data_IF_780875819892
#
_entry.id   IF_780875819892
#
_cell.length_a   1.000
_cell.length_b   1.000
_cell.length_c   1.000
_cell.angle_alpha   90.00
_cell.angle_beta   90.00
_cell.angle_gamma   90.00
#
_symmetry.space_group_name_H-M   'P 1'
#
loop_
_entity.id
_entity.type
_entity.pdbx_description
1 polymer ?
#
# COMPACT_ATOMS: atom_id res chain seq x y z
N UNK A 1 18.04 -15.02 15.86
CA UNK A 1 19.33 -15.50 14.38
C UNK A 1 19.63 -16.67 14.74
N UNK A 2 19.76 -17.39 13.91
CA UNK A 2 20.52 -18.96 14.09
C UNK A 2 21.71 -18.48 13.87
N UNK A 3 23.21 -19.33 14.74
CA UNK A 3 24.33 -19.34 14.28
C UNK A 3 24.68 -20.05 12.96
N UNK A 4 25.76 -19.46 12.78
CA UNK A 4 26.38 -20.02 11.54
C UNK A 4 26.95 -21.54 11.91
N UNK A 5 26.54 -22.66 10.91
CA UNK A 5 27.26 -23.82 10.90
C UNK A 5 28.65 -23.71 11.30
N UNK A 6 29.04 -24.16 12.38
CA UNK A 6 30.60 -24.13 12.30
C UNK A 6 31.24 -25.23 11.57
N UNK A 7 32.50 -25.03 11.07
CA UNK A 7 32.93 -25.72 9.83
C UNK A 7 32.84 -26.92 9.67
N UNK A 8 32.96 -27.93 11.26
CA UNK A 8 32.73 -29.34 10.53
C UNK A 8 31.11 -29.72 10.23
N UNK A 9 30.32 -28.88 11.38
CA UNK A 9 29.27 -29.55 10.42
C UNK A 9 28.87 -28.76 9.14
N UNK A 10 29.31 -27.46 8.67
CA UNK A 10 29.36 -27.25 7.27
C UNK A 10 29.71 -28.06 5.97
N UNK A 11 31.16 -28.47 6.80
CA UNK A 11 31.73 -29.84 5.89
C UNK A 11 31.46 -30.88 5.26
N UNK A 12 30.06 -31.54 6.93
CA UNK A 12 28.93 -32.52 7.10
C UNK A 12 28.07 -32.00 6.01
N UNK A 13 27.44 -30.82 5.89
CA UNK A 13 26.36 -30.86 5.16
C UNK A 13 26.74 -30.44 3.79
N UNK A 14 28.16 -30.20 3.32
CA UNK A 14 28.62 -30.20 1.90
C UNK A 14 28.69 -31.64 1.77
N UNK A 15 29.36 -32.56 2.35
CA UNK A 15 29.29 -33.92 2.15
C UNK A 15 27.95 -34.33 1.62
N UNK A 16 27.01 -34.26 2.89
CA UNK A 16 25.59 -34.50 3.04
C UNK A 16 24.92 -33.75 1.38
N UNK A 17 25.14 -33.02 1.17
CA UNK A 17 24.83 -32.58 -1.08
C UNK A 17 24.98 -33.10 -1.75
N UNK A 18 26.22 -33.81 -1.67
CA UNK A 18 26.66 -34.34 -3.00
C UNK A 18 25.75 -36.13 -3.16
N UNK A 19 25.20 -35.89 -4.62
CA UNK A 19 24.57 -36.99 -5.15
C UNK A 19 25.86 -38.43 -5.68
N UNK A 20 25.44 -39.14 -4.79
CA UNK A 20 26.36 -40.41 -4.68
C UNK A 20 25.22 -41.12 -5.71
N UNK A 21 25.72 -42.63 -6.09
CA UNK A 21 24.53 -42.91 -7.18
C UNK A 21 24.34 -44.29 -6.42
N UNK A 22 24.85 -44.70 -4.79
CA UNK A 22 24.32 -45.27 -4.00
C UNK A 22 23.46 -44.94 -2.93
N UNK A 23 23.27 -43.21 -2.91
CA UNK A 23 22.80 -43.21 -1.67
C UNK A 23 21.21 -42.71 -2.19
N UNK A 24 20.17 -42.80 -1.55
CA UNK A 24 18.95 -42.51 -1.47
C UNK A 24 18.45 -41.01 -1.16
N UNK A 25 19.27 -40.71 -0.37
CA UNK A 25 18.30 -38.97 0.08
C UNK A 25 19.82 -38.51 -0.10
N UNK A 26 19.63 -37.11 -0.39
CA UNK A 26 20.41 -36.33 -0.76
C UNK A 26 19.97 -34.54 0.25
N UNK A 27 21.01 -33.92 0.37
CA UNK A 27 20.67 -32.43 1.49
C UNK A 27 20.87 -32.16 0.06
N UNK A 28 19.41 -30.77 0.40
CA UNK A 28 19.23 -30.07 -1.18
C UNK A 28 19.91 -28.99 -0.21
N UNK A 29 19.67 -27.64 0.89
CA UNK A 29 19.71 -27.16 1.27
C UNK A 29 19.80 -26.49 2.89
N UNK A 30 19.37 -25.64 3.46
CA UNK A 30 18.90 -24.90 4.84
C UNK A 30 18.80 -23.59 4.73
N UNK A 31 17.65 -23.59 5.56
CA UNK A 31 16.92 -22.17 5.78
C UNK A 31 18.49 -21.30 6.86
N UNK A 32 17.73 -19.86 7.26
CA UNK A 32 18.10 -19.29 8.20
C UNK A 32 18.19 -19.86 9.19
N UNK A 33 16.96 -20.66 9.51
CA UNK A 33 16.76 -20.72 10.80
C UNK A 33 17.50 -22.09 10.94
N UNK A 34 18.42 -22.80 10.91
CA UNK A 34 19.10 -24.10 10.73
C UNK A 34 18.34 -25.17 10.73
N UNK A 35 16.99 -25.26 10.12
CA UNK A 35 16.14 -26.50 9.88
C UNK A 35 17.12 -26.78 8.16
N UNK A 36 17.25 -28.24 7.99
CA UNK A 36 17.57 -28.82 6.81
C UNK A 36 16.58 -29.32 5.76
N UNK A 37 16.83 -29.23 4.43
CA UNK A 37 15.58 -29.67 3.33
C UNK A 37 16.79 -31.28 2.79
N UNK A 38 16.10 -31.89 2.54
CA UNK A 38 16.12 -32.93 2.29
C UNK A 38 15.06 -33.59 0.98
N UNK A 39 15.89 -34.02 -0.17
CA UNK A 39 15.23 -34.72 -1.19
C UNK A 39 15.48 -36.43 -1.08
N UNK A 40 14.46 -37.67 -1.49
CA UNK A 40 15.01 -38.38 -1.38
C UNK A 40 13.94 -39.50 -2.44
N UNK A 41 14.35 -40.66 -2.87
CA UNK A 41 12.70 -41.38 -3.36
C UNK A 41 12.71 -42.60 -2.40
N UNK A 42 11.21 -42.74 -2.45
CA UNK A 42 10.56 -43.29 -1.57
C UNK A 42 10.62 -45.04 -2.54
N UNK A 43 10.55 -46.37 -1.22
CA UNK A 43 10.98 -47.36 -1.96
C UNK A 43 9.11 -47.78 -2.79
N UNK A 44 7.91 -47.23 -1.93
CA UNK A 44 7.04 -47.75 -2.31
C UNK A 44 6.33 -46.87 -3.78
N UNK A 45 7.14 -45.24 -3.85
CA UNK A 45 6.77 -44.59 -5.02
C UNK A 45 8.28 -44.12 -5.98
N UNK A 46 8.80 -44.55 -6.80
CA UNK A 46 10.28 -44.70 -7.24
C UNK A 46 10.31 -43.72 -8.02
N UNK A 47 8.64 -43.32 -8.60
CA UNK A 47 8.90 -42.31 -9.78
C UNK A 47 8.77 -41.28 -9.19
N UNK A 48 8.82 -40.88 -8.29
CA UNK A 48 8.54 -39.21 -7.64
C UNK A 48 9.70 -38.83 -6.17
N UNK A 49 10.55 -38.06 -6.92
CA UNK A 49 11.08 -37.42 -5.59
C UNK A 49 9.92 -36.82 -4.39
N UNK A 50 10.50 -36.87 -3.34
CA UNK A 50 9.72 -36.75 -2.07
C UNK A 50 11.17 -35.62 -1.31
N UNK A 51 9.92 -34.59 -0.45
CA UNK A 51 11.07 -33.35 0.08
C UNK A 51 10.50 -33.80 1.44
N UNK A 52 11.24 -33.37 2.11
CA UNK A 52 10.88 -33.06 3.32
C UNK A 52 12.18 -32.55 4.17
N UNK A 53 11.60 -31.66 5.67
CA UNK A 53 12.03 -31.25 6.14
C UNK A 53 12.66 -31.76 7.79
N UNK A 54 13.87 -31.69 8.16
CA UNK A 54 14.47 -32.06 9.03
C UNK A 54 14.68 -30.62 10.50
N UNK A 55 14.36 -30.70 11.51
CA UNK A 55 14.44 -29.60 12.14
C UNK A 55 15.35 -29.92 13.50
N UNK A 56 15.40 -29.18 14.38
CA UNK A 56 15.61 -29.42 15.96
C UNK A 56 14.30 -30.37 16.55
N UNK A 57 15.47 -31.79 17.35
CA UNK A 57 14.45 -32.11 18.23
C UNK A 57 14.03 -31.75 19.48
N UNK A 58 14.23 -30.14 19.67
CA UNK A 58 13.99 -29.53 20.86
C UNK A 58 12.56 -28.77 20.75
N UNK A 59 12.33 -28.80 19.19
CA UNK A 59 11.21 -27.73 19.02
C UNK A 59 9.83 -28.52 18.30
N UNK A 60 8.87 -28.45 19.01
CA UNK A 60 7.63 -28.97 18.87
C UNK A 60 7.17 -28.42 17.26
N UNK A 61 6.47 -29.53 16.64
CA UNK A 61 6.64 -29.71 15.02
C UNK A 61 5.29 -28.40 14.74
N UNK A 62 4.65 -27.77 15.96
CA UNK A 62 3.87 -26.78 15.68
C UNK A 62 4.32 -25.34 15.75
N UNK A 63 5.78 -25.61 16.29
CA UNK A 63 6.42 -24.20 16.35
C UNK A 63 7.80 -23.99 14.98
N UNK A 64 7.69 -25.04 14.61
CA UNK A 64 8.46 -24.66 13.57
C UNK A 64 7.96 -23.56 12.27
N UNK A 65 8.58 -22.77 12.45
CA UNK A 65 8.00 -22.01 11.24
C UNK A 65 9.34 -21.89 9.88
N UNK A 66 8.96 -22.27 8.96
CA UNK A 66 9.70 -22.51 7.81
C UNK A 66 9.02 -21.24 6.51
N UNK A 67 10.05 -20.67 5.71
CA UNK A 67 9.92 -19.88 4.81
C UNK A 67 8.84 -20.11 3.35
N UNK A 68 7.88 -19.22 3.60
CA UNK A 68 6.88 -19.49 2.08
C UNK A 68 7.65 -20.29 0.67
N UNK A 69 9.50 -19.67 0.59
CA UNK A 69 9.84 -20.10 -0.02
C UNK A 69 10.54 -21.59 -0.25
N UNK A 70 10.40 -22.01 0.89
CA UNK A 70 10.90 -23.37 1.50
C UNK A 70 9.72 -23.96 1.58
N UNK A 71 8.51 -23.88 1.59
CA UNK A 71 6.87 -23.91 1.85
C UNK A 71 6.63 -24.28 0.05
N UNK A 72 7.29 -23.53 -0.70
CA UNK A 72 6.85 -23.87 -2.07
C UNK A 72 8.05 -25.48 -2.97
N UNK A 73 8.86 -25.01 -2.43
CA UNK A 73 9.84 -25.94 -2.87
C UNK A 73 9.14 -27.73 -1.80
N UNK A 74 8.93 -27.38 -0.47
CA UNK A 74 8.35 -28.73 0.09
C UNK A 74 7.05 -29.05 -0.68
N UNK A 75 5.83 -28.03 -1.36
CA UNK A 75 5.16 -28.73 -1.92
C UNK A 75 5.12 -29.16 -3.41
N UNK A 76 6.47 -28.81 -4.18
CA UNK A 76 6.52 -29.04 -5.43
C UNK A 76 5.87 -27.85 -6.28
N UNK A 77 5.61 -26.52 -6.02
CA UNK A 77 4.83 -25.68 -7.28
C UNK A 77 6.43 -25.01 -7.32
N UNK A 78 7.52 -24.80 -6.40
CA UNK A 78 8.73 -24.40 -7.32
C UNK A 78 10.01 -25.78 -7.64
N UNK A 79 10.28 -25.60 -8.98
CA UNK A 79 11.71 -26.36 -8.99
C UNK A 79 12.71 -26.44 -8.39
N UNK A 80 13.67 -25.53 -8.46
CA UNK A 80 14.51 -25.51 -7.52
C UNK A 80 14.45 -24.94 -6.31
N UNK A 81 15.20 -25.09 -5.25
CA UNK A 81 15.46 -25.05 -3.67
C UNK A 81 15.86 -23.56 -3.76
N UNK A 82 15.39 -22.76 -2.76
CA UNK A 82 15.81 -21.50 -2.26
C UNK A 82 17.28 -21.40 -2.09
N UNK A 83 17.93 -20.06 -2.57
CA UNK A 83 19.36 -20.37 -1.77
C UNK A 83 19.36 -19.49 -1.06
N UNK A 84 20.61 -19.38 -0.30
CA UNK A 84 21.20 -18.76 1.04
C UNK A 84 20.83 -17.21 0.60
N UNK A 85 21.36 -16.71 -0.63
CA UNK A 85 21.21 -14.75 -1.14
C UNK A 85 20.02 -14.82 -0.83
N UNK A 86 19.31 -15.78 -1.75
CA UNK A 86 17.77 -15.44 -1.90
C UNK A 86 16.64 -15.04 -0.22
N UNK A 87 16.92 -16.34 0.80
CA UNK A 87 16.49 -15.83 1.53
C UNK A 87 16.92 -14.70 2.50
N UNK A 88 18.65 -14.33 2.34
CA UNK A 88 18.78 -12.88 3.03
C UNK A 88 17.91 -11.26 2.09
N UNK A 89 17.68 -12.22 0.98
CA UNK A 89 17.11 -10.25 0.53
C UNK A 89 15.81 -10.93 0.51
N UNK A 90 14.90 -11.98 0.83
CA UNK A 90 14.01 -12.08 1.41
C UNK A 90 13.56 -11.11 2.93
N UNK A 91 14.60 -11.16 3.60
CA UNK A 91 14.54 -10.73 4.99
C UNK A 91 14.84 -9.26 5.03
N UNK A 92 15.42 -8.98 4.38
CA UNK A 92 16.13 -7.36 3.95
C UNK A 92 14.69 -6.92 3.29
N UNK A 93 14.34 -7.36 2.55
CA UNK A 93 12.81 -7.06 1.83
C UNK A 93 11.89 -6.82 2.48
N UNK A 94 11.51 -7.93 3.60
CA UNK A 94 10.64 -7.52 4.42
C UNK A 94 10.63 -5.91 5.37
N UNK A 95 11.85 -5.95 5.81
CA UNK A 95 12.21 -5.05 6.87
C UNK A 95 12.07 -3.62 5.67
N UNK A 96 12.55 -3.50 4.85
CA UNK A 96 12.31 -2.05 3.89
C UNK A 96 10.28 -2.15 3.94
N UNK A 97 9.65 -3.09 3.54
CA UNK A 97 8.65 -3.12 3.03
C UNK A 97 8.07 -2.29 4.36
N UNK A 98 8.03 -3.01 5.79
CA UNK A 98 7.59 -2.33 6.78
C UNK A 98 7.87 -1.21 7.19
N UNK A 99 9.02 -0.52 6.94
CA UNK A 99 9.62 0.81 6.81
C UNK A 99 8.94 1.89 5.93
N UNK A 100 8.46 1.47 4.78
CA UNK A 100 7.67 2.11 3.79
C UNK A 100 5.93 2.07 3.76
N UNK A 101 5.72 1.02 4.16
CA UNK A 101 4.39 0.89 4.81
C UNK A 101 3.94 1.99 6.51
N UNK A 102 4.94 1.81 7.43
CA UNK A 102 4.59 2.89 8.25
C UNK A 102 4.44 4.71 7.59
N UNK A 103 5.81 4.86 6.65
CA UNK A 103 5.56 6.29 6.11
C UNK A 103 4.44 6.31 5.57
N UNK A 104 3.75 5.28 4.43
CA UNK A 104 2.75 5.50 3.95
C UNK A 104 1.93 5.48 4.86
N UNK A 105 1.53 5.05 6.14
CA UNK A 105 0.52 5.03 6.94
C UNK A 105 0.29 6.12 7.75
N UNK A 106 1.71 6.95 8.08
CA UNK A 106 1.84 8.39 8.45
C UNK A 106 1.59 9.42 7.63
N UNK A 107 1.70 8.84 5.76
CA UNK A 107 1.04 10.01 4.99
C UNK A 107 -0.40 10.22 5.16
N UNK A 108 -0.80 8.92 5.26
CA UNK A 108 -2.61 8.75 5.31
C UNK A 108 -3.31 9.10 6.65
N UNK A 109 -2.37 9.43 7.56
CA UNK A 109 -3.00 9.82 9.19
C UNK A 109 -3.35 11.35 8.91
N UNK A 110 -1.78 12.18 8.16
CA UNK A 110 -2.16 13.40 7.69
C UNK A 110 -3.00 13.96 6.95
N UNK A 111 -3.58 12.87 5.94
CA UNK A 111 -4.86 13.54 5.06
C UNK A 111 -5.74 13.83 6.24
N UNK A 112 -6.21 14.61 5.81
CA UNK A 112 -7.66 15.14 7.20
C UNK A 112 -8.71 13.95 6.81
N UNK A 113 -9.40 13.55 7.42
CA UNK A 113 -10.25 12.20 7.22
C UNK A 113 -11.43 13.03 6.87
N UNK A 114 -12.35 13.02 5.68
CA UNK A 114 -13.73 13.55 5.41
C UNK A 114 -14.63 13.14 6.38
N UNK A 115 -14.53 12.11 7.17
CA UNK A 115 -15.51 11.40 8.06
C UNK A 115 -14.89 11.87 9.75
N UNK A 116 -14.47 12.52 9.61
CA UNK A 116 -14.04 12.93 11.14
C UNK A 116 -14.72 14.19 11.30
N UNK A 117 -15.50 14.19 12.30
CA UNK A 117 -16.42 15.36 12.43
C UNK A 117 -16.20 16.15 12.73
N UNK A 118 -16.95 17.88 11.74
CA UNK A 118 -16.31 18.85 12.15
C UNK A 118 -16.14 18.82 13.62
N UNK A 119 -14.36 19.15 13.93
CA UNK A 119 -14.45 20.07 15.20
C UNK A 119 -14.79 21.27 15.76
N UNK A 120 -16.30 21.25 16.06
CA UNK A 120 -17.23 22.29 16.27
C UNK A 120 -16.29 22.85 17.29
N UNK A 121 -15.31 23.62 17.14
CA UNK A 121 -14.78 25.33 17.85
C UNK A 121 -16.34 25.40 18.63
N UNK A 122 -16.41 25.08 19.62
CA UNK A 122 -17.81 25.97 20.41
C UNK A 122 -16.70 26.79 20.81
N UNK A 123 -16.53 28.00 20.38
CA UNK A 123 -17.03 29.57 20.33
C UNK A 123 -18.19 29.01 21.97
N UNK A 124 -17.70 29.29 23.22
CA UNK A 124 -18.62 29.13 24.16
C UNK A 124 -19.55 30.49 24.26
N UNK A 125 -20.57 30.29 24.00
CA UNK A 125 -21.52 31.63 23.74
C UNK A 125 -21.16 32.26 24.78
N UNK A 126 -21.01 33.61 24.60
CA UNK A 126 -21.09 34.68 25.69
C UNK A 126 -21.82 34.90 25.74
N UNK A 127 -22.63 34.27 27.10
CA UNK A 127 -23.64 34.09 27.96
C UNK A 127 -23.14 35.08 29.21
N UNK A 128 -22.61 36.03 28.97
CA UNK A 128 -22.93 37.16 30.27
C UNK A 128 -23.34 38.40 29.78
N UNK A 129 -24.74 38.40 29.35
CA UNK A 129 -25.65 39.60 29.54
C UNK A 129 -25.63 40.48 31.10
N UNK A 130 -24.86 41.32 30.93
CA UNK A 130 -25.15 42.03 32.43
C UNK A 130 -25.70 43.08 32.18
N UNK A 131 -26.99 42.80 32.53
CA UNK A 131 -27.69 44.18 32.69
C UNK A 131 -28.01 44.52 33.92
N UNK A 132 -27.78 46.00 34.23
CA UNK A 132 -28.22 46.45 35.84
C UNK A 132 -29.14 47.35 34.57
N UNK A 133 -30.61 46.54 35.18
CA UNK A 133 -31.68 47.70 34.95
C UNK A 133 -31.30 49.13 35.30
N UNK A 134 -32.15 50.56 34.17
CA UNK A 134 -31.94 51.68 34.20
C UNK A 134 -32.98 52.24 33.80
N UNK A 135 -33.79 52.24 33.98
CA UNK A 135 -34.74 53.23 33.13
C UNK A 135 -34.74 54.75 33.15
N UNK A 136 -33.97 55.18 32.08
CA UNK A 136 -34.27 56.42 31.33
C UNK A 136 -34.77 56.45 29.99
N UNK A 137 -36.29 57.44 29.63
CA UNK A 137 -36.72 58.40 28.71
C UNK A 137 -36.22 58.13 27.43
N UNK A 138 -37.68 58.57 26.38
CA UNK A 138 -37.66 58.63 25.10
C UNK A 138 -36.39 59.82 24.45
N UNK A 139 -36.21 59.15 23.35
CA UNK A 139 -37.08 60.86 21.61
C UNK A 139 -36.19 59.76 20.90
N UNK A 140 -36.86 59.68 19.83
CA UNK A 140 -37.03 59.85 17.91
C UNK A 140 -36.40 58.85 17.12
N UNK A 141 -36.98 59.00 16.02
CA UNK A 141 -36.73 57.58 14.75
C UNK A 141 -35.88 57.69 14.00
N UNK A 142 -35.71 56.73 13.00
CA UNK A 142 -34.90 56.81 11.49
C UNK A 142 -33.64 56.16 11.79
N UNK A 143 -33.33 54.98 11.21
CA UNK A 143 -33.21 54.52 9.95
C UNK A 143 -32.61 53.28 9.32
N UNK A 144 -33.07 52.71 8.41
CA UNK A 144 -32.79 51.74 7.49
C UNK A 144 -32.54 50.20 8.12
N UNK A 145 -33.42 49.37 7.88
CA UNK A 145 -33.55 47.98 8.09
C UNK A 145 -33.47 47.37 6.21
N UNK A 146 -32.56 47.24 5.51
CA UNK A 146 -31.99 46.96 4.61
C UNK A 146 -31.92 45.25 4.62
N UNK A 147 -32.82 44.56 4.54
CA UNK A 147 -32.19 43.38 4.32
C UNK A 147 -32.33 43.04 2.80
N UNK A 148 -31.14 43.38 2.38
CA UNK A 148 -31.08 42.60 0.66
C UNK A 148 -30.33 41.22 0.95
N UNK A 149 -31.45 40.26 0.83
CA UNK A 149 -31.09 39.22 0.32
C UNK A 149 -30.48 39.10 -1.48
N UNK A 150 -28.75 38.84 -1.19
CA UNK A 150 -28.53 38.75 -2.52
C UNK A 150 -28.69 37.92 -3.22
N UNK A 151 -29.81 37.45 -3.62
CA UNK A 151 -30.13 36.33 -4.91
C UNK A 151 -30.16 36.52 -6.15
N UNK A 152 -28.93 36.96 -6.79
CA UNK A 152 -28.66 37.01 -8.19
C UNK A 152 -29.26 36.02 -9.08
N UNK A 153 -30.15 36.36 -9.88
CA UNK A 153 -30.64 35.80 -10.86
C UNK A 153 -30.98 34.59 -11.44
N UNK A 154 -32.80 34.27 -11.36
CA UNK A 154 -33.63 33.05 -11.41
C UNK A 154 -33.49 32.14 -12.85
N UNK A 155 -33.09 33.57 -13.46
CA UNK A 155 -32.42 32.57 -15.50
C UNK A 155 -30.95 31.70 -15.28
N UNK A 156 -30.17 32.14 -14.50
CA UNK A 156 -28.66 31.15 -14.05
C UNK A 156 -29.09 30.28 -13.68
N UNK A 157 -29.89 29.92 -12.56
CA UNK A 157 -30.49 28.38 -12.18
C UNK A 157 -31.25 27.90 -13.06
N UNK A 158 -31.68 28.58 -13.80
CA UNK A 158 -32.71 27.52 -14.71
C UNK A 158 -31.67 27.03 -15.78
N UNK A 159 -30.17 27.13 -16.33
CA UNK A 159 -29.74 26.71 -17.14
C UNK A 159 -28.65 25.80 -16.85
N UNK A 160 -28.36 25.92 -15.55
CA UNK A 160 -27.28 24.61 -15.11
C UNK A 160 -28.19 23.67 -14.69
N UNK A 161 -29.44 23.76 -14.48
CA UNK A 161 -30.47 22.86 -14.13
C UNK A 161 -30.81 21.73 -15.76
N UNK A 162 -30.74 22.48 -16.73
CA UNK A 162 -31.14 21.57 -18.04
C UNK A 162 -29.73 21.33 -18.82
N UNK A 163 -28.92 20.85 -18.21
CA UNK A 163 -27.12 19.86 -18.67
C UNK A 163 -26.98 20.51 -20.01
N UNK A 164 -26.61 21.51 -20.34
CA UNK A 164 -25.87 21.79 -21.25
C UNK A 164 -24.42 22.47 -20.61
N UNK A 165 -23.35 21.64 -21.09
CA UNK A 165 -21.80 21.92 -21.26
C UNK A 165 -21.70 23.26 -21.72
N UNK A 166 -21.21 24.42 -21.05
CA UNK A 166 -20.43 25.34 -21.63
C UNK A 166 -19.04 25.68 -20.64
N UNK A 167 -18.08 24.56 -21.62
CA UNK A 167 -16.73 25.24 -21.75
C UNK A 167 -16.83 26.71 -22.01
N UNK A 168 -15.59 27.72 -21.21
CA UNK A 168 -15.09 29.09 -21.65
C UNK A 168 -16.27 30.05 -21.33
N UNK A 169 -15.93 30.66 -19.83
CA UNK A 169 -15.67 32.30 -20.39
C UNK A 169 -14.93 32.48 -18.60
N UNK A 170 -13.97 32.66 -18.44
CA UNK A 170 -13.70 33.21 -17.04
C UNK A 170 -12.55 33.79 -17.26
N UNK A 171 -12.61 35.34 -18.09
CA UNK A 171 -11.29 35.92 -17.68
C UNK A 171 -11.80 37.00 -17.10
N UNK A 172 -10.78 37.32 -16.13
CA UNK A 172 -11.52 38.29 -14.78
C UNK A 172 -10.58 38.12 -13.81
N UNK A 173 -9.57 37.91 -13.62
CA UNK A 173 -8.98 38.39 -12.24
C UNK A 173 -6.80 38.37 -12.87
N UNK A 174 -6.40 39.47 -12.60
CA UNK A 174 -5.01 40.09 -12.41
C UNK A 174 -3.64 39.22 -13.12
N UNK A 175 -3.48 40.13 -14.17
CA UNK A 175 -1.98 40.08 -15.03
C UNK A 175 -1.13 40.47 -14.23
N UNK A 176 -0.34 39.39 -12.97
CA UNK A 176 1.03 39.86 -12.60
C UNK A 176 2.02 39.04 -13.50
N UNK A 177 3.13 40.20 -13.77
CA UNK A 177 4.52 39.43 -14.62
C UNK A 177 5.12 38.02 -14.34
N UNK A 178 4.13 37.12 -14.66
CA UNK A 178 5.01 35.28 -13.96
C UNK A 178 6.92 35.67 -14.27
N UNK A 179 7.16 35.69 -13.27
CA UNK A 179 8.61 34.99 -12.98
C UNK A 179 8.79 33.54 -13.53
N UNK A 180 9.07 32.99 -14.58
CA UNK A 180 9.55 31.65 -14.71
C UNK A 180 10.31 31.05 -13.88
N UNK A 181 10.39 30.42 -12.98
CA UNK A 181 10.64 29.26 -12.28
C UNK A 181 11.63 28.37 -12.85
N UNK A 182 12.86 28.43 -13.25
CA UNK A 182 13.38 27.41 -13.64
C UNK A 182 13.51 25.83 -12.47
N UNK A 183 12.85 25.35 -13.71
CA UNK A 183 12.49 23.75 -12.84
C UNK A 183 14.06 23.48 -12.80
N UNK A 184 14.23 22.96 -11.35
CA UNK A 184 15.74 21.87 -10.96
C UNK A 184 15.74 20.74 -11.99
N UNK A 185 16.86 20.86 -12.67
CA UNK A 185 17.09 19.65 -13.24
C UNK A 185 16.97 18.04 -13.19
N UNK A 186 16.17 17.29 -12.06
CA UNK A 186 16.31 16.34 -11.31
C UNK A 186 14.71 16.39 -11.67
N UNK A 187 14.07 17.53 -11.94
CA UNK A 187 12.42 17.17 -12.12
C UNK A 187 11.97 16.57 -13.85
N UNK A 188 12.90 17.03 -14.85
CA UNK A 188 12.63 16.49 -16.18
C UNK A 188 12.66 15.65 -16.34
N UNK A 189 12.63 14.03 -15.54
CA UNK A 189 12.86 13.02 -15.42
C UNK A 189 11.49 12.19 -14.88
N UNK A 190 10.80 13.19 -14.14
CA UNK A 190 10.01 12.36 -13.36
C UNK A 190 8.45 12.16 -14.67
N UNK A 191 7.76 11.29 -14.85
CA UNK A 191 6.85 10.78 -15.03
C UNK A 191 5.53 11.25 -14.57
N UNK A 192 4.77 12.38 -15.53
CA UNK A 192 4.15 13.38 -14.77
C UNK A 192 2.64 12.32 -14.64
N UNK A 193 2.36 11.97 -13.54
CA UNK A 193 0.93 11.36 -13.24
C UNK A 193 1.33 10.21 -12.74
N UNK A 194 0.43 9.41 -12.15
CA UNK A 194 0.28 8.36 -11.16
C UNK A 194 0.54 7.01 -12.31
N UNK A 195 0.59 6.19 -11.59
CA UNK A 195 1.37 4.72 -12.85
C UNK A 195 0.11 3.86 -12.75
N UNK A 196 -1.16 4.81 -13.21
CA UNK A 196 -2.20 4.56 -13.50
C UNK A 196 -3.00 4.88 -14.16
N UNK A 197 -2.85 6.30 -14.52
CA UNK A 197 -3.94 7.48 -15.63
C UNK A 197 -4.24 6.73 -16.75
N UNK A 198 -2.89 6.45 -17.27
CA UNK A 198 -2.63 5.50 -18.85
C UNK A 198 -3.67 4.39 -19.19
N UNK A 199 -4.36 3.64 -17.81
CA UNK A 199 -4.86 2.50 -18.04
C UNK A 199 -6.31 2.73 -18.08
N UNK A 200 -6.98 2.47 -19.11
CA UNK A 200 -8.25 2.32 -19.43
C UNK A 200 -8.38 0.66 -19.69
N UNK A 201 -9.68 -0.24 -19.20
CA UNK A 201 -9.53 -1.42 -19.68
C UNK A 201 -10.34 -1.22 -21.27
N UNK A 202 -10.02 -2.22 -21.85
CA UNK A 202 -10.67 -2.48 -23.35
C UNK A 202 -12.23 -3.17 -23.19
N UNK A 203 -12.89 -2.37 -23.73
CA UNK A 203 -14.41 -2.73 -24.05
C UNK A 203 -14.44 -4.29 -24.83
N UNK A 204 -14.92 -4.79 -24.04
CA UNK A 204 -15.15 -6.41 -24.09
C UNK A 204 -16.19 -6.69 -25.32
N UNK A 205 -15.86 -7.06 -26.84
CA UNK A 205 -16.93 -7.53 -27.69
C UNK A 205 -17.09 -8.69 -28.01
N UNK A 206 -18.26 -9.11 -27.86
CA UNK A 206 -18.31 -10.61 -28.36
C UNK A 206 -17.80 -10.95 -29.57
N UNK A 207 -16.99 -11.78 -29.86
CA UNK A 207 -16.96 -12.30 -31.39
C UNK A 207 -17.82 -12.56 -32.26
N UNK A 208 -18.48 -12.45 -33.24
CA UNK A 208 -19.93 -13.03 -33.88
C UNK A 208 -19.26 -14.46 -34.60
N UNK A 209 -19.91 -15.24 -33.86
CA UNK A 209 -19.72 -16.93 -34.25
C UNK A 209 -19.53 -16.77 -36.21
N UNK A 210 -19.14 -17.58 -36.69
CA UNK A 210 -18.62 -17.59 -38.15
C UNK A 210 -20.03 -18.49 -38.62
N UNK A 211 -20.82 -18.45 -39.63
CA UNK A 211 -21.62 -19.54 -39.83
C UNK A 211 -20.87 -20.67 -41.04
N UNK A 212 -21.37 -21.91 -40.44
CA UNK A 212 -21.12 -22.98 -41.30
C UNK A 212 -21.35 -22.97 -42.70
#
# INVERSE_FOLDING_TARGET
MASRPGYIKSLWLTWKSLRLPWRKQFLVGSDLAGNTFWEFKDALNANRFRRIVKYSRKTDYADVKISPQWHQWLRHTRFEAPTIPEQQYEVSRQAMMKQLAAQADERWKSVPSYLDPPRMQQSQPPTEMKDPGGYTGQTAPEESEGVTSGVEDAEKVQEVSAGKDTKEVDEGRFKGKTREKEIPPWEKNLPKGNPGDSWQPQEWTPGVAGRR
#
